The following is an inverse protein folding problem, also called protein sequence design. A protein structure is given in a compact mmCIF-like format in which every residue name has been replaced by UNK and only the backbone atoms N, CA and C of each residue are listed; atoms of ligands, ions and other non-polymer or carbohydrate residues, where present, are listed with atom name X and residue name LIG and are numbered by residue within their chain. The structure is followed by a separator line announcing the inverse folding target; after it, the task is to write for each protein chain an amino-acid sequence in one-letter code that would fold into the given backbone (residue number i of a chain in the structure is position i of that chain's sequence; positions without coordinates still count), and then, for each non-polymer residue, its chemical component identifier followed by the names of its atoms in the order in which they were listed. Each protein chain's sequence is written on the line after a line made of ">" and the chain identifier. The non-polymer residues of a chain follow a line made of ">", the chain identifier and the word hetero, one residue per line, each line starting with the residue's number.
data_IF_966257183395
#
_entry.id   IF_966257183395
#
_cell.length_a   1.000
_cell.length_b   1.000
_cell.length_c   1.000
_cell.angle_alpha   90.00
_cell.angle_beta   90.00
_cell.angle_gamma   90.00
#
_symmetry.space_group_name_H-M   'P 1'
#
loop_
_entity.id
_entity.type
_entity.pdbx_description
1 polymer ?
#
# COMPACT_ATOMS: atom_id res chain seq x y z
N UNK A 1 -47.33 -3.53 15.02
CA UNK A 1 -47.31 -2.97 14.32
C UNK A 1 -46.20 -1.99 14.53
N UNK A 2 -44.86 -2.58 14.10
CA UNK A 2 -43.63 -1.97 13.98
C UNK A 2 -43.49 -1.68 12.43
N UNK A 3 -43.32 -0.55 12.10
CA UNK A 3 -43.23 0.44 10.85
C UNK A 3 -41.34 0.23 10.51
N UNK A 4 -40.79 -0.58 9.85
CA UNK A 4 -39.82 -1.01 9.13
C UNK A 4 -40.15 0.33 7.76
N UNK A 5 -39.31 1.31 7.97
CA UNK A 5 -38.41 2.34 7.33
C UNK A 5 -37.72 3.25 7.71
N UNK A 6 -36.78 3.44 8.22
CA UNK A 6 -35.59 4.41 7.79
C UNK A 6 -34.22 4.00 7.99
N UNK A 7 -33.52 3.21 6.91
CA UNK A 7 -32.30 2.75 6.84
C UNK A 7 -31.58 4.20 5.83
N UNK A 8 -31.11 5.51 6.92
CA UNK A 8 -30.79 5.99 6.44
C UNK A 8 -28.95 5.63 6.00
N UNK A 9 -29.21 5.85 4.46
CA UNK A 9 -28.28 5.60 3.64
C UNK A 9 -27.32 6.54 3.79
N UNK A 10 -26.05 7.17 4.75
CA UNK A 10 -25.12 8.24 4.81
C UNK A 10 -24.47 7.89 3.38
N UNK A 11 -24.96 8.21 2.25
CA UNK A 11 -24.28 8.46 1.04
C UNK A 11 -22.92 8.98 1.32
N UNK A 12 -21.87 8.61 1.57
CA UNK A 12 -20.36 9.55 1.89
C UNK A 12 -20.44 9.68 0.00
N UNK A 13 -20.65 10.74 -0.57
CA UNK A 13 -19.98 11.12 -1.56
C UNK A 13 -18.68 11.44 -1.75
N UNK A 14 -18.09 10.63 -2.13
CA UNK A 14 -16.30 10.44 -2.27
C UNK A 14 -16.81 11.29 -4.31
N UNK A 15 -16.61 12.07 -4.57
CA UNK A 15 -16.63 12.49 -5.93
C UNK A 15 -15.41 12.89 -6.14
N UNK A 16 -14.62 11.97 -6.46
CA UNK A 16 -13.36 12.11 -6.84
C UNK A 16 -13.08 12.06 -8.18
N UNK A 17 -12.88 12.78 -9.06
CA UNK A 17 -13.19 12.56 -10.88
C UNK A 17 -12.35 11.54 -10.70
N UNK A 18 -12.51 10.05 -11.48
CA UNK A 18 -11.88 9.10 -11.63
C UNK A 18 -11.65 9.09 -12.62
N UNK A 19 -10.52 9.71 -13.01
CA UNK A 19 -9.51 9.88 -14.58
C UNK A 19 -9.56 8.48 -14.83
N UNK A 20 -10.05 8.25 -15.78
CA UNK A 20 -10.13 6.86 -16.54
C UNK A 20 -8.59 6.82 -17.12
N UNK A 21 -7.80 6.10 -16.52
CA UNK A 21 -6.40 6.12 -17.16
C UNK A 21 -6.71 5.45 -18.25
N UNK A 22 -6.17 5.97 -19.98
CA UNK A 22 -6.22 5.43 -20.97
C UNK A 22 -5.33 3.95 -20.65
N UNK A 23 -6.02 3.24 -20.50
CA UNK A 23 -5.64 1.88 -20.26
C UNK A 23 -3.94 1.52 -20.46
N UNK A 24 -3.48 1.51 -19.57
CA UNK A 24 -1.81 1.74 -19.80
C UNK A 24 -1.62 0.57 -19.76
N UNK A 25 -1.19 0.24 -21.07
CA UNK A 25 -0.77 -1.28 -20.88
C UNK A 25 0.73 -1.42 -20.30
N UNK A 26 0.70 -2.47 -19.49
CA UNK A 26 1.90 -2.71 -18.63
C UNK A 26 3.36 -3.39 -19.70
N UNK A 27 2.79 -3.83 -20.52
CA UNK A 27 3.96 -4.19 -21.50
C UNK A 27 4.41 -3.20 -22.24
N UNK A 28 4.07 -2.00 -22.57
CA UNK A 28 4.77 -0.75 -23.05
C UNK A 28 5.33 -0.03 -22.17
N UNK A 29 5.26 -0.44 -20.80
CA UNK A 29 5.95 -0.09 -19.54
C UNK A 29 7.07 -0.98 -19.80
N UNK A 30 6.66 -2.44 -19.68
CA UNK A 30 7.34 -3.44 -19.18
C UNK A 30 7.60 -4.36 -20.32
N UNK A 31 8.17 -4.73 -20.86
CA UNK A 31 8.23 -5.27 -22.47
C UNK A 31 8.56 -6.65 -21.48
N UNK A 32 7.65 -7.59 -22.42
CA UNK A 32 8.31 -9.16 -22.41
C UNK A 32 9.56 -9.27 -23.11
N UNK A 33 10.33 -10.11 -21.82
CA UNK A 33 11.95 -10.11 -22.52
C UNK A 33 12.33 -11.76 -22.18
N UNK A 34 12.97 -12.19 -23.42
CA UNK A 34 13.21 -14.04 -23.05
C UNK A 34 14.37 -13.67 -22.26
N UNK A 35 14.57 -14.97 -21.59
CA UNK A 35 15.32 -15.43 -20.27
C UNK A 35 16.61 -15.20 -20.76
N UNK A 36 17.06 -15.08 -21.91
CA UNK A 36 18.59 -15.08 -22.72
C UNK A 36 18.57 -14.39 -22.92
N UNK A 37 17.82 -12.40 -23.14
CA UNK A 37 18.27 -11.74 -23.63
C UNK A 37 18.05 -10.89 -21.69
N UNK A 38 17.58 -11.25 -20.98
CA UNK A 38 17.83 -11.21 -19.41
C UNK A 38 19.62 -11.36 -18.98
N UNK A 39 19.63 -12.90 -19.15
CA UNK A 39 20.92 -12.90 -19.26
C UNK A 39 22.35 -12.06 -19.57
N UNK A 40 21.73 -11.65 -20.68
CA UNK A 40 22.83 -11.14 -21.90
C UNK A 40 22.97 -9.53 -20.93
N UNK A 41 21.78 -9.22 -20.78
CA UNK A 41 21.71 -7.68 -19.89
C UNK A 41 22.67 -7.87 -18.97
N UNK A 42 22.05 -9.29 -17.56
CA UNK A 42 22.77 -9.01 -16.37
C UNK A 42 24.39 -8.94 -16.60
N UNK A 43 25.03 -9.93 -17.96
CA UNK A 43 26.21 -9.79 -18.03
C UNK A 43 27.18 -8.51 -18.28
N UNK A 44 25.96 -7.67 -18.64
CA UNK A 44 27.08 -6.18 -18.77
C UNK A 44 27.26 -5.35 -17.67
N UNK A 45 26.98 -6.18 -15.95
CA UNK A 45 27.21 -5.58 -15.01
C UNK A 45 27.74 -6.99 -14.12
N UNK A 46 29.13 -6.77 -14.37
CA UNK A 46 30.06 -7.75 -13.82
C UNK A 46 29.80 -8.14 -12.24
N UNK A 47 29.74 -7.59 -11.56
CA UNK A 47 30.04 -7.36 -10.18
C UNK A 47 28.42 -7.94 -9.61
N UNK A 48 27.33 -7.23 -10.99
CA UNK A 48 26.27 -7.95 -10.53
C UNK A 48 25.96 -9.21 -10.52
N UNK A 49 26.34 -9.79 -11.80
CA UNK A 49 26.40 -11.02 -12.28
C UNK A 49 27.33 -12.16 -11.35
N UNK A 50 28.17 -11.71 -10.88
CA UNK A 50 28.67 -12.20 -9.75
C UNK A 50 27.94 -12.68 -8.68
N UNK A 51 27.34 -11.50 -8.37
CA UNK A 51 26.50 -12.21 -7.11
C UNK A 51 25.75 -12.43 -7.63
N UNK A 52 24.53 -12.86 -8.82
CA UNK A 52 23.96 -13.68 -9.08
C UNK A 52 24.44 -15.02 -9.06
N UNK A 53 25.48 -15.42 -9.58
CA UNK A 53 25.78 -17.08 -9.73
C UNK A 53 26.14 -17.25 -8.32
N UNK A 54 26.23 -16.81 -7.24
CA UNK A 54 26.26 -17.26 -6.36
C UNK A 54 24.88 -17.05 -5.27
N UNK A 55 24.01 -16.84 -5.81
CA UNK A 55 22.47 -16.88 -5.21
C UNK A 55 21.67 -18.41 -5.63
N UNK A 56 21.14 -18.87 -4.33
CA UNK A 56 20.11 -20.30 -4.48
C UNK A 56 20.14 -20.33 -5.78
N UNK A 57 19.33 -21.45 -6.01
CA UNK A 57 18.12 -21.66 -7.65
C UNK A 57 17.55 -20.53 -7.37
N UNK A 58 16.20 -20.94 -6.49
CA UNK A 58 15.23 -20.42 -6.14
C UNK A 58 15.49 -18.96 -6.51
N UNK A 59 16.49 -18.09 -6.07
CA UNK A 59 16.26 -16.82 -5.98
C UNK A 59 17.35 -16.05 -7.11
N UNK A 60 17.40 -17.14 -7.94
CA UNK A 60 18.21 -17.04 -9.45
C UNK A 60 16.72 -17.16 -10.50
N UNK A 61 15.65 -17.44 -10.11
CA UNK A 61 14.75 -17.88 -10.96
C UNK A 61 13.49 -16.71 -10.57
N UNK A 62 13.43 -16.65 -9.71
CA UNK A 62 12.67 -15.12 -8.77
C UNK A 62 13.27 -13.98 -9.98
N UNK A 63 14.36 -13.89 -9.94
CA UNK A 63 15.61 -12.64 -9.77
C UNK A 63 14.62 -12.63 -11.67
N UNK A 64 15.13 -13.76 -12.38
CA UNK A 64 15.29 -13.85 -13.67
C UNK A 64 13.57 -13.45 -14.50
N UNK A 65 12.69 -14.30 -13.48
CA UNK A 65 11.08 -14.08 -14.06
C UNK A 65 10.79 -12.66 -13.87
N UNK A 66 11.64 -11.70 -12.45
CA UNK A 66 11.05 -10.52 -12.58
C UNK A 66 11.66 -9.28 -13.95
N UNK A 67 12.93 -10.07 -14.26
CA UNK A 67 13.70 -9.37 -15.81
C UNK A 67 12.70 -9.56 -16.65
N UNK A 68 12.34 -11.05 -16.53
CA UNK A 68 11.50 -11.29 -18.30
C UNK A 68 9.65 -10.28 -17.97
N UNK A 69 9.60 -9.96 -16.75
CA UNK A 69 8.21 -9.55 -16.80
C UNK A 69 7.25 -10.50 -16.56
N UNK A 70 7.48 -11.83 -15.93
CA UNK A 70 6.64 -12.55 -15.58
C UNK A 70 6.24 -12.97 -14.10
N UNK A 71 7.21 -12.24 -12.85
CA UNK A 71 6.54 -11.65 -11.82
C UNK A 71 7.33 -10.65 -11.69
N UNK A 72 6.52 -9.96 -10.18
CA UNK A 72 6.56 -8.70 -10.03
C UNK A 72 8.36 -8.74 -8.42
N UNK A 73 8.39 -8.33 -8.23
CA UNK A 73 8.90 -8.22 -6.76
C UNK A 73 8.12 -8.47 -5.72
N UNK A 74 8.29 -9.20 -5.06
CA UNK A 74 7.66 -9.21 -3.69
C UNK A 74 7.37 -8.38 -2.39
N UNK A 75 6.22 -7.52 -2.86
CA UNK A 75 6.32 -5.83 -2.57
C UNK A 75 5.23 -6.29 -1.22
N UNK A 76 5.01 -7.24 -0.61
CA UNK A 76 4.06 -7.93 0.36
C UNK A 76 4.87 -8.48 1.54
N UNK A 77 6.13 -8.45 0.64
CA UNK A 77 7.47 -9.51 2.15
C UNK A 77 7.99 -7.58 2.52
N UNK A 78 7.72 -8.07 3.44
CA UNK A 78 8.26 -6.95 4.47
C UNK A 78 9.36 -6.44 4.61
N UNK A 79 11.18 -7.53 4.23
CA UNK A 79 12.08 -7.26 3.80
C UNK A 79 12.28 -6.11 2.61
N UNK A 80 11.70 -6.40 1.35
CA UNK A 80 11.68 -6.41 0.25
C UNK A 80 10.81 -4.78 0.19
N UNK A 81 9.74 -4.85 0.62
CA UNK A 81 9.04 -3.54 0.82
C UNK A 81 10.06 -2.40 1.75
N UNK A 82 10.25 -2.49 3.28
CA UNK A 82 11.48 -1.63 4.11
C UNK A 82 12.89 -1.65 3.16
N UNK A 83 13.58 -2.63 2.45
CA UNK A 83 14.64 -2.01 1.33
C UNK A 83 13.82 -1.25 0.40
N UNK A 84 13.50 -1.00 -0.19
CA UNK A 84 12.68 -0.13 -1.29
C UNK A 84 12.51 0.74 -1.53
N UNK A 85 11.31 1.15 -0.31
CA UNK A 85 10.66 2.22 0.14
C UNK A 85 11.18 2.61 1.28
N UNK A 86 12.37 2.35 1.96
CA UNK A 86 12.98 2.70 3.37
C UNK A 86 12.95 4.83 3.21
N UNK A 87 12.27 5.47 3.61
CA UNK A 87 12.47 6.36 4.04
C UNK A 87 13.14 7.04 4.78
N UNK A 88 14.23 6.91 4.91
CA UNK A 88 15.18 7.48 5.40
C UNK A 88 16.07 7.30 4.29
N UNK A 89 16.47 6.28 3.60
CA UNK A 89 17.00 6.52 2.35
C UNK A 89 16.18 7.29 1.50
N UNK A 90 15.30 6.35 1.33
CA UNK A 90 14.65 7.10 -0.46
C UNK A 90 13.49 7.95 -0.25
N UNK A 91 13.03 8.88 0.45
CA UNK A 91 11.96 9.20 0.75
C UNK A 91 10.80 9.50 0.07
N UNK A 92 11.42 10.04 -0.88
CA UNK A 92 10.62 10.53 -2.44
C UNK A 92 10.42 8.99 -3.25
N UNK A 93 10.80 7.98 -3.33
CA UNK A 93 9.86 6.35 -3.85
C UNK A 93 8.78 6.18 -2.80
N UNK A 94 8.60 6.40 -1.60
CA UNK A 94 7.56 6.55 -0.97
C UNK A 94 6.49 7.60 -1.36
N UNK A 95 6.99 8.54 -0.77
CA UNK A 95 5.86 9.88 -1.51
C UNK A 95 4.99 9.80 -2.44
N UNK A 96 5.83 8.89 -3.87
CA UNK A 96 5.65 9.27 -4.62
C UNK A 96 4.84 7.91 -5.49
N UNK A 97 4.97 6.71 -4.49
CA UNK A 97 3.93 5.67 -4.45
C UNK A 97 2.87 6.10 -4.29
N UNK A 98 2.52 6.65 -2.75
CA UNK A 98 1.55 7.12 -2.15
C UNK A 98 0.85 7.53 -2.62
N UNK A 99 1.78 9.15 -3.38
CA UNK A 99 0.44 10.09 -4.13
C UNK A 99 -0.13 9.26 -5.56
N UNK A 100 0.60 8.57 -5.76
CA UNK A 100 0.01 7.49 -7.27
C UNK A 100 -1.31 6.78 -6.65
N UNK A 101 -1.15 6.36 -5.37
CA UNK A 101 -2.44 5.77 -4.83
C UNK A 101 -3.79 6.51 -4.60
N UNK A 102 -3.10 7.45 -3.63
CA UNK A 102 -4.52 8.54 -3.47
C UNK A 102 -4.71 9.43 -4.16
N UNK A 103 -3.91 9.73 -5.47
CA UNK A 103 -4.40 10.92 -6.06
C UNK A 103 -4.32 12.42 -5.92
N UNK A 104 -3.43 12.51 -5.06
CA UNK A 104 -3.05 13.68 -4.33
C UNK A 104 -1.22 13.92 -4.46
N UNK A 105 -0.79 14.81 -4.36
CA UNK A 105 0.49 14.84 -3.96
C UNK A 105 0.78 14.76 -2.61
N UNK A 106 1.68 13.79 -2.43
CA UNK A 106 2.00 13.27 -0.86
C UNK A 106 3.45 13.49 -0.43
N UNK A 107 3.75 14.05 0.56
CA UNK A 107 5.06 13.88 0.87
C UNK A 107 5.18 13.94 2.63
N UNK A 108 6.37 12.53 2.79
CA UNK A 108 6.43 11.69 4.22
C UNK A 108 7.10 12.78 4.66
N UNK A 109 7.00 12.31 5.82
CA UNK A 109 7.74 13.41 7.24
C UNK A 109 7.86 12.38 8.06
N UNK A 110 7.38 11.38 8.59
CA UNK A 110 8.29 10.59 9.61
C UNK A 110 7.67 9.32 9.56
N UNK A 111 8.29 8.30 10.55
CA UNK A 111 7.71 7.20 10.50
C UNK A 111 7.24 6.29 11.93
N UNK A 112 6.36 5.97 12.01
CA UNK A 112 5.79 5.88 13.27
C UNK A 112 6.10 4.48 13.49
N UNK A 113 6.77 4.59 15.01
CA UNK A 113 7.26 3.50 15.95
C UNK A 113 6.12 2.05 16.02
N UNK A 114 5.86 0.85 15.18
CA UNK A 114 5.03 0.05 16.07
C UNK A 114 4.37 -0.59 17.09
N UNK A 115 4.38 0.47 17.86
CA UNK A 115 4.79 -0.61 19.52
C UNK A 115 3.70 -0.18 20.19
N UNK A 116 2.38 -0.36 19.29
CA UNK A 116 1.16 0.06 20.08
C UNK A 116 0.07 -0.56 19.38
N UNK A 117 -0.14 -1.55 18.48
CA UNK A 117 -1.10 -2.76 17.64
C UNK A 117 -1.67 -3.12 19.04
N UNK A 118 -2.85 -2.64 19.34
CA UNK A 118 -4.39 -3.19 20.70
C UNK A 118 -4.94 -4.62 19.75
N UNK A 119 -3.99 -4.92 18.88
CA UNK A 119 -4.84 -6.48 18.10
C UNK A 119 -3.92 -7.23 18.80
N UNK A 120 -3.39 -8.70 18.81
CA UNK A 120 -2.52 -9.20 19.11
C UNK A 120 -1.81 -9.91 17.37
N UNK A 121 -0.49 -10.37 18.11
CA UNK A 121 0.57 -9.84 16.93
C UNK A 121 0.98 -11.29 16.22
N UNK A 122 -0.14 -11.07 15.21
CA UNK A 122 0.19 -11.48 13.76
C UNK A 122 0.09 -9.63 12.85
N UNK A 123 0.87 -8.86 13.20
CA UNK A 123 0.78 -8.07 12.49
C UNK A 123 1.93 -7.53 10.98
N UNK A 124 0.69 -7.57 10.16
CA UNK A 124 1.73 -7.97 8.55
C UNK A 124 1.43 -6.19 8.06
N UNK A 125 2.18 -5.47 9.17
CA UNK A 125 2.21 -4.27 9.20
C UNK A 125 3.59 -4.07 8.10
N UNK A 126 3.44 -3.42 7.04
CA UNK A 126 4.53 -3.15 5.94
C UNK A 126 5.13 -1.97 6.99
N UNK A 127 4.26 -0.64 7.30
CA UNK A 127 4.69 0.96 7.53
C UNK A 127 3.66 1.67 8.11
N UNK A 128 3.88 2.15 9.33
CA UNK A 128 2.95 3.30 9.87
C UNK A 128 3.77 4.81 9.84
N UNK A 129 3.00 5.60 9.23
CA UNK A 129 3.69 7.19 8.35
C UNK A 129 2.86 7.93 8.43
N UNK A 130 3.65 9.43 8.91
CA UNK A 130 2.74 11.00 8.70
C UNK A 130 3.61 10.85 7.36
N UNK A 131 2.59 11.88 6.81
CA UNK A 131 2.57 12.31 5.58
C UNK A 131 1.68 13.89 5.69
N UNK A 132 2.26 14.79 4.90
CA UNK A 132 1.96 16.04 3.97
C UNK A 132 0.82 15.92 3.07
N UNK A 133 -0.39 16.32 2.87
CA UNK A 133 -1.30 16.06 1.43
C UNK A 133 -0.32 17.26 0.72
N UNK A 134 -1.06 17.63 -0.15
CA UNK A 134 -0.99 18.99 -1.07
C UNK A 134 -1.63 20.04 -0.65
N UNK A 135 -2.98 20.29 -0.18
CA UNK A 135 -3.04 21.06 0.73
C UNK A 135 -2.42 21.82 1.80
N UNK A 136 -1.51 21.18 2.21
CA UNK A 136 -0.86 21.57 3.53
C UNK A 136 -1.03 20.48 4.76
N UNK A 137 -2.38 19.47 4.58
CA UNK A 137 -2.40 19.06 5.95
C UNK A 137 -1.97 17.46 6.40
N UNK A 138 -1.81 17.11 7.24
CA UNK A 138 -1.48 16.10 7.82
C UNK A 138 -2.38 14.79 7.74
N UNK A 139 -1.72 13.75 7.28
CA UNK A 139 -2.82 12.85 7.88
C UNK A 139 -1.75 11.42 7.84
N UNK A 140 -2.15 10.49 8.67
CA UNK A 140 -1.49 9.01 9.37
C UNK A 140 -1.72 8.26 7.92
N UNK A 141 -0.77 7.47 7.29
CA UNK A 141 -0.95 6.35 6.47
C UNK A 141 -0.41 4.88 6.98
N UNK A 142 -0.83 4.11 7.02
CA UNK A 142 -0.60 2.74 7.24
C UNK A 142 -1.00 1.82 6.06
N UNK A 143 0.15 1.24 5.79
CA UNK A 143 0.36 0.20 4.68
C UNK A 143 0.56 -1.39 4.93
N UNK A 144 -0.44 -2.13 5.12
CA UNK A 144 -0.66 -3.42 5.91
C UNK A 144 -0.52 -4.62 4.49
N UNK A 145 -0.49 -5.64 4.71
CA UNK A 145 -0.67 -7.29 4.21
C UNK A 145 -1.79 -8.02 4.64
N UNK A 146 -2.32 -8.24 3.90
CA UNK A 146 -4.01 -9.26 4.22
C UNK A 146 -3.53 -10.56 3.89
N UNK A 147 -3.65 -11.83 4.97
CA UNK A 147 -3.67 -13.04 4.58
C UNK A 147 -5.24 -13.29 4.01
N UNK A 148 -5.41 -14.22 3.06
CA UNK A 148 -6.43 -14.59 2.60
C UNK A 148 -7.44 -14.82 4.16
N UNK A 149 -8.83 -13.90 3.74
CA UNK A 149 -10.63 -14.11 4.23
C UNK A 149 -10.51 -12.80 4.51
N UNK A 150 -12.35 -12.39 4.30
CA UNK A 150 -12.66 -11.35 4.50
C UNK A 150 -11.77 -10.01 4.07
N UNK A 151 -12.03 -9.87 3.21
CA UNK A 151 -10.96 -8.43 3.30
C UNK A 151 -11.45 -7.27 3.49
N UNK A 152 -12.98 -6.81 3.13
CA UNK A 152 -13.66 -5.86 3.29
C UNK A 152 -13.99 -5.42 4.60
N UNK A 153 -14.35 -6.78 5.52
CA UNK A 153 -14.24 -6.22 6.83
C UNK A 153 -13.48 -6.03 7.70
N UNK A 154 -11.95 -6.49 7.44
CA UNK A 154 -10.96 -6.58 7.88
C UNK A 154 -10.26 -5.06 7.68
N UNK A 155 -10.58 -4.53 6.50
CA UNK A 155 -10.22 -3.22 6.16
C UNK A 155 -10.96 -2.07 7.01
N UNK A 156 -12.28 -1.97 7.22
CA UNK A 156 -12.97 -1.54 7.95
C UNK A 156 -12.62 -1.39 9.42
N UNK A 157 -11.87 -2.66 9.84
CA UNK A 157 -10.93 -2.61 11.46
C UNK A 157 -10.05 -1.95 11.22
N UNK A 158 -8.95 -2.40 10.20
CA UNK A 158 -8.15 -1.68 10.13
C UNK A 158 -8.09 0.00 9.81
N UNK A 159 -9.33 0.38 9.69
CA UNK A 159 -9.12 1.76 9.18
C UNK A 159 -9.46 2.76 10.67
N UNK A 160 -10.36 1.70 11.89
CA UNK A 160 -11.13 1.85 12.67
C UNK A 160 -10.03 2.08 13.84
N UNK A 161 -8.90 0.86 13.62
CA UNK A 161 -8.09 0.63 14.43
C UNK A 161 -6.82 1.90 14.42
N UNK A 162 -6.62 2.16 13.56
CA UNK A 162 -5.55 3.49 13.20
C UNK A 162 -6.36 4.40 13.71
N UNK A 163 -7.61 5.11 13.54
CA UNK A 163 -8.30 6.09 14.08
C UNK A 163 -7.98 6.24 15.99
N UNK A 164 -8.17 4.95 16.21
CA UNK A 164 -8.49 4.53 17.48
C UNK A 164 -7.09 4.63 18.30
N UNK A 165 -6.11 4.32 17.87
CA UNK A 165 -4.78 4.71 17.82
C UNK A 165 -4.01 6.05 18.16
N UNK A 166 -5.02 6.82 16.79
CA UNK A 166 -4.30 7.72 16.77
C UNK A 166 -5.11 8.75 17.74
N UNK A 167 -6.39 8.80 18.19
CA UNK A 167 -7.03 9.16 19.18
C UNK A 167 -6.33 9.24 20.50
N UNK A 168 -6.02 7.46 20.77
CA UNK A 168 -5.48 7.61 22.51
C UNK A 168 -3.50 7.94 22.33
N UNK A 169 -3.07 8.34 21.25
CA UNK A 169 -2.00 9.08 20.79
C UNK A 169 -1.57 10.25 21.72
N UNK A 170 -2.62 10.98 20.33
CA UNK A 170 -3.32 12.47 20.86
C UNK A 170 -4.14 12.89 21.66
N UNK A 171 -4.78 12.51 22.34
CA UNK A 171 -5.83 12.59 23.54
C UNK A 171 -4.87 12.16 25.12
N UNK A 172 -3.64 11.66 25.02
CA UNK A 172 -2.09 11.23 25.72
C UNK A 172 -1.50 12.47 26.05
N UNK A 173 -1.44 12.60 24.89
CA UNK A 173 -0.28 13.89 24.65
C UNK A 173 -0.92 14.90 24.89
N UNK A 174 -2.10 15.47 24.90
CA UNK A 174 -3.23 16.75 25.00
C UNK A 174 -3.58 16.92 26.30
N UNK A 175 -4.13 15.51 26.51
CA UNK A 175 -4.42 15.65 28.04
C UNK A 175 -6.02 16.49 27.76
N UNK A 176 -6.44 17.06 29.03
CA UNK A 176 -7.65 17.80 29.33
C UNK A 176 -7.74 18.96 28.28
N UNK A 177 -6.95 19.69 27.24
CA UNK A 177 -7.25 20.37 26.09
C UNK A 177 -7.50 19.76 24.42
N UNK A 178 -7.60 18.27 25.04
CA UNK A 178 -7.89 17.50 24.11
C UNK A 178 -9.04 17.96 23.34
N UNK A 179 -9.36 17.81 21.89
CA UNK A 179 -11.07 18.54 21.26
C UNK A 179 -10.99 17.02 20.07
N UNK A 180 -11.92 16.67 19.57
CA UNK A 180 -12.05 15.86 18.31
C UNK A 180 -11.86 16.64 17.07
N UNK A 181 -11.36 17.90 16.74
CA UNK A 181 -10.64 18.28 15.73
C UNK A 181 -9.05 18.08 15.94
N UNK A 182 -8.63 17.78 16.63
CA UNK A 182 -7.37 17.56 16.58
C UNK A 182 -7.15 15.96 15.71
N UNK A 183 -7.99 14.96 15.83
CA UNK A 183 -7.86 14.29 14.99
C UNK A 183 -7.47 14.60 13.30
N UNK A 184 -6.26 13.80 12.82
CA UNK A 184 -6.43 13.99 11.41
C UNK A 184 -6.59 13.22 11.00
N UNK A 185 -7.16 12.96 9.28
CA UNK A 185 -7.40 12.12 8.26
C UNK A 185 -6.38 11.03 8.50
N UNK A 186 -6.78 9.61 8.43
CA UNK A 186 -6.05 8.64 8.54
C UNK A 186 -6.46 8.28 6.88
N UNK A 187 -5.50 7.39 6.46
CA UNK A 187 -5.16 6.28 4.90
C UNK A 187 -5.12 4.84 5.48
N UNK A 188 -6.00 3.92 5.88
CA UNK A 188 -5.37 2.54 5.24
C UNK A 188 -5.32 1.90 3.76
N UNK A 189 -4.09 1.80 3.60
CA UNK A 189 -3.73 1.30 2.25
C UNK A 189 -3.29 -0.43 2.42
N UNK A 190 -4.02 -1.28 1.89
CA UNK A 190 -4.27 -2.58 1.75
C UNK A 190 -3.42 -3.08 0.61
N UNK A 191 -2.22 -3.87 0.35
CA UNK A 191 -1.53 -4.75 -0.15
C UNK A 191 -2.06 -6.00 -0.29
N UNK A 192 -2.74 -6.33 -1.56
CA UNK A 192 -2.73 -7.90 -1.75
C UNK A 192 -1.94 -8.53 -2.75
N UNK A 193 -1.37 -9.59 -2.65
CA UNK A 193 -0.17 -10.46 -3.61
C UNK A 193 -1.15 -10.91 -4.75
N UNK A 194 -2.41 -11.93 -4.32
CA UNK A 194 -3.51 -12.17 -5.46
C UNK A 194 -4.94 -11.63 -4.74
N UNK A 195 -5.65 -10.54 -5.85
CA UNK A 195 -6.74 -10.11 -5.51
C UNK A 195 -7.70 -11.22 -4.71
N UNK A 196 -8.32 -10.53 -3.71
CA UNK A 196 -9.64 -11.66 -3.72
C UNK A 196 -11.14 -11.40 -4.99
N UNK A 197 -11.61 -12.14 -4.99
CA UNK A 197 -12.60 -12.27 -6.12
C UNK A 197 -13.38 -10.87 -5.73
N UNK A 198 -13.56 -10.73 -4.48
CA UNK A 198 -14.64 -9.27 -4.63
C UNK A 198 -14.03 -8.07 -4.28
N UNK A 199 -12.66 -8.13 -4.90
CA UNK A 199 -11.91 -6.37 -5.49
C UNK A 199 -11.56 -6.58 -6.94
N UNK A 200 -12.11 -8.09 -7.72
CA UNK A 200 -12.47 -8.01 -9.19
C UNK A 200 -13.50 -7.36 -9.17
N UNK A 201 -14.71 -7.84 -8.56
CA UNK A 201 -16.26 -6.85 -9.14
C UNK A 201 -15.92 -5.39 -9.73
N UNK A 202 -16.43 -5.18 -11.08
CA UNK A 202 -16.61 -4.63 -12.06
C UNK A 202 -17.42 -3.14 -10.80
N UNK A 203 -18.31 -3.57 -10.49
CA UNK A 203 -19.37 -2.66 -9.57
C UNK A 203 -18.10 -1.58 -8.42
N UNK A 204 -17.26 -2.51 -8.22
CA UNK A 204 -15.86 -2.03 -6.86
C UNK A 204 -15.25 -1.26 -7.89
N UNK A 205 -14.75 -1.51 -9.01
CA UNK A 205 -13.29 -0.57 -9.34
C UNK A 205 -12.85 0.67 -8.85
N UNK A 206 -14.19 1.63 -8.26
CA UNK A 206 -14.31 2.41 -8.18
C UNK A 206 -13.63 2.77 -6.93
N UNK A 207 -13.84 1.64 -5.83
CA UNK A 207 -13.21 1.72 -4.48
C UNK A 207 -12.05 0.94 -4.36
N UNK A 208 -11.48 -0.27 -5.27
CA UNK A 208 -10.50 -0.88 -5.36
C UNK A 208 -9.61 -0.75 -6.59
N UNK A 209 -8.41 0.08 -6.47
CA UNK A 209 -7.23 -0.13 -7.39
C UNK A 209 -6.49 -1.43 -7.78
N UNK A 210 -7.74 -2.28 -8.71
CA UNK A 210 -7.17 -3.43 -9.58
C UNK A 210 -6.40 -3.54 -10.63
N UNK A 211 -5.30 -3.82 -10.72
CA UNK A 211 -4.66 -4.10 -12.11
C UNK A 211 -4.41 -5.38 -12.63
N UNK A 212 -4.21 -5.74 -13.52
CA UNK A 212 -4.52 -6.90 -14.73
C UNK A 212 -3.20 -7.05 -14.72
N UNK A 213 -2.24 -8.11 -14.40
CA UNK A 213 -0.77 -8.58 -15.10
C UNK A 213 -1.52 -10.27 -15.90
#
# INVERSE_FOLDING_TARGET
>A
MYNENEKRNIAVSQKGNAIQPAALNIHQLFPSRTKEECLVELKKNPPLYRTYLNWPDKWKSNFLEFMEGKKSLPLTYDPFFKKLFNPDIYPERLSRLISSIIGTKVTVKCILSNEDSMLPSTSLLLLDIIVQLEDGSIANVEIQKIPYTFPGERMSCYSADLLLRQYTRVKGEKGSTFTYQDLKTVYTIVMFENSPKECKDPELSDIYLHGYV
#
